data_IF_780976377737
#
_entry.id   IF_780976377737
#
_cell.length_a   1.000
_cell.length_b   1.000
_cell.length_c   1.000
_cell.angle_alpha   90.00
_cell.angle_beta   90.00
_cell.angle_gamma   90.00
#
_symmetry.space_group_name_H-M   'P 1'
#
loop_
_entity.id
_entity.type
_entity.pdbx_description
1 polymer ?
#
# COMPACT_ATOMS: atom_id res chain seq x y z
N UNK A 1 15.30 10.45 5.64
CA UNK A 1 14.24 9.96 4.34
C UNK A 1 13.44 9.27 5.38
N UNK A 2 12.20 9.68 5.12
CA UNK A 2 10.73 9.56 5.88
C UNK A 2 10.70 7.58 6.03
N UNK A 3 10.25 7.36 7.05
CA UNK A 3 10.00 6.06 6.84
C UNK A 3 8.61 5.55 5.95
N UNK A 4 7.71 6.27 5.67
CA UNK A 4 6.73 6.24 4.96
C UNK A 4 6.95 6.22 3.48
N UNK A 5 7.77 7.02 2.91
CA UNK A 5 8.64 6.98 1.68
C UNK A 5 9.68 5.72 1.10
N UNK A 6 9.96 5.15 2.53
CA UNK A 6 10.72 3.94 2.18
C UNK A 6 9.24 2.41 1.53
N UNK A 7 8.52 2.86 2.30
CA UNK A 7 7.57 1.66 2.25
C UNK A 7 6.80 2.34 1.30
N UNK A 8 6.56 3.50 0.49
CA UNK A 8 6.00 3.06 -0.47
C UNK A 8 6.94 2.63 -1.23
N UNK A 9 8.27 3.11 -1.95
CA UNK A 9 9.08 2.78 -2.66
C UNK A 9 9.07 1.32 -2.62
N UNK A 10 9.30 0.57 -1.90
CA UNK A 10 9.08 -0.90 -1.60
C UNK A 10 7.92 -1.79 -1.72
N UNK A 11 6.98 -1.18 -1.26
CA UNK A 11 5.73 -1.17 -2.17
C UNK A 11 5.65 -1.43 -3.59
N UNK A 12 5.64 -0.43 -3.79
CA UNK A 12 6.02 -0.17 -5.49
C UNK A 12 6.79 -1.18 -6.14
N UNK A 13 8.27 -1.44 -5.78
CA UNK A 13 9.37 -2.35 -6.08
C UNK A 13 8.90 -3.81 -6.19
N UNK A 14 8.68 -3.92 -4.69
CA UNK A 14 7.90 -5.73 -4.64
C UNK A 14 6.52 -6.14 -5.53
N UNK A 15 5.65 -5.11 -6.05
CA UNK A 15 4.72 -5.07 -7.34
C UNK A 15 5.19 -4.87 -8.64
N UNK A 16 6.19 -4.30 -8.73
CA UNK A 16 6.94 -4.17 -9.96
C UNK A 16 6.06 -3.03 -11.02
N UNK A 17 5.43 -2.39 -10.08
CA UNK A 17 3.97 -1.24 -10.63
C UNK A 17 4.82 -0.17 -11.57
N UNK A 18 3.84 -0.31 -13.09
CA UNK A 18 4.89 1.07 -14.04
C UNK A 18 4.88 2.50 -13.40
N UNK A 19 5.08 3.50 -13.98
CA UNK A 19 5.53 4.91 -13.22
C UNK A 19 3.70 5.19 -12.81
N UNK A 20 2.94 5.03 -13.50
CA UNK A 20 1.30 5.99 -13.32
C UNK A 20 0.64 5.18 -11.98
N UNK A 21 0.86 4.46 -11.63
CA UNK A 21 0.70 3.35 -10.99
C UNK A 21 1.38 3.55 -9.53
N UNK A 22 2.59 3.46 -9.52
CA UNK A 22 3.47 4.37 -8.88
C UNK A 22 3.11 5.80 -7.58
N UNK A 23 2.62 6.63 -9.02
CA UNK A 23 2.53 7.86 -8.24
C UNK A 23 1.08 7.68 -7.93
N UNK A 24 -0.40 7.15 -8.44
CA UNK A 24 -1.53 6.84 -7.86
C UNK A 24 -1.71 6.35 -5.64
N UNK A 25 -0.47 5.35 -5.85
CA UNK A 25 -0.35 4.76 -4.57
C UNK A 25 0.64 6.16 -4.12
N UNK A 26 1.71 6.61 -4.00
CA UNK A 26 1.83 7.98 -4.32
C UNK A 26 1.25 8.55 -3.39
N UNK A 27 0.54 9.01 -4.14
CA UNK A 27 -0.74 10.21 -3.45
C UNK A 27 -1.67 9.48 -2.61
N UNK A 28 -2.14 8.21 -2.90
CA UNK A 28 -2.98 7.48 -1.83
C UNK A 28 -2.33 7.44 -0.50
N UNK A 29 -1.21 6.67 -0.32
CA UNK A 29 -0.71 6.37 0.81
C UNK A 29 -0.31 7.94 1.36
N UNK A 30 -0.04 9.01 0.69
CA UNK A 30 0.18 10.43 1.53
C UNK A 30 -0.69 10.86 2.19
N UNK A 31 -1.49 10.63 1.30
CA UNK A 31 -3.00 11.97 1.83
C UNK A 31 -3.92 10.70 3.02
N UNK A 32 -4.23 9.16 2.65
CA UNK A 32 -4.91 7.93 3.22
C UNK A 32 -4.40 7.24 4.49
N UNK A 33 -2.53 7.18 4.21
CA UNK A 33 -1.97 5.63 4.64
C UNK A 33 -2.35 4.61 4.04
N UNK A 34 -0.93 3.69 4.61
CA UNK A 34 -0.73 2.52 4.07
C UNK A 34 -2.15 1.57 4.00
N UNK A 35 -2.34 1.42 5.29
CA UNK A 35 -3.34 1.09 6.15
C UNK A 35 -4.87 1.36 4.90
N UNK A 36 -5.23 2.17 4.94
CA UNK A 36 -5.94 2.80 4.13
C UNK A 36 -6.13 2.25 2.39
N UNK A 37 -4.63 2.26 2.04
CA UNK A 37 -4.32 2.21 0.62
C UNK A 37 -4.66 0.67 0.75
N UNK A 38 -4.66 -0.25 1.61
CA UNK A 38 -4.08 -1.89 1.43
C UNK A 38 -5.77 -2.07 1.58
N UNK A 39 -6.62 -1.59 2.62
CA UNK A 39 -7.85 -1.92 2.49
C UNK A 39 -8.77 -1.46 0.92
N UNK A 40 -8.57 -0.26 0.46
CA UNK A 40 -9.18 0.35 -0.16
C UNK A 40 -9.09 -0.24 -2.12
N UNK A 41 -7.75 -0.20 -1.87
CA UNK A 41 -7.12 -0.54 -3.56
C UNK A 41 -7.96 -1.07 -4.64
N UNK A 42 -9.10 -1.87 -4.24
CA UNK A 42 -10.11 -2.36 -4.92
C UNK A 42 -10.94 -1.69 -5.64
N UNK A 43 -11.03 -0.65 -4.99
CA UNK A 43 -12.05 0.71 -5.54
C UNK A 43 -11.32 1.89 -6.47
N UNK A 44 -10.09 1.60 -6.43
CA UNK A 44 -9.06 2.49 -6.84
C UNK A 44 -8.63 1.95 -8.71
N UNK A 45 -8.70 3.27 -8.97
CA UNK A 45 -8.47 3.32 -10.61
C UNK A 45 -6.81 2.33 -11.26
N UNK A 46 -6.72 1.20 -11.09
CA UNK A 46 -5.56 0.25 -11.27
C UNK A 46 -6.46 -0.95 -12.23
N UNK A 47 -5.81 -1.36 -13.26
CA UNK A 47 -5.62 -2.55 -13.90
C UNK A 47 -6.09 -3.78 -12.64
N UNK A 48 -6.71 -4.39 -13.48
CA UNK A 48 -6.89 -5.89 -12.94
C UNK A 48 -5.77 -6.69 -12.51
N UNK A 49 -4.29 -6.68 -12.95
CA UNK A 49 -2.97 -7.21 -12.65
C UNK A 49 -3.00 -6.62 -11.90
N UNK A 50 -3.14 -5.46 -11.33
CA UNK A 50 -2.20 -4.49 -10.49
C UNK A 50 -3.08 -4.91 -8.59
N UNK A 51 -4.42 -5.16 -9.17
CA UNK A 51 -5.15 -4.72 -8.03
C UNK A 51 -5.08 -7.19 -7.69
N UNK A 52 -4.57 -7.60 -8.38
CA UNK A 52 -4.25 -8.79 -8.03
C UNK A 52 -2.88 -8.96 -7.36
N UNK A 53 -1.80 -8.13 -8.16
CA UNK A 53 -0.28 -7.96 -7.38
C UNK A 53 -0.99 -7.16 -5.85
N UNK A 54 -1.16 -6.17 -5.65
CA UNK A 54 -1.82 -5.48 -4.91
C UNK A 54 -2.54 -6.52 -3.65
N UNK A 55 -3.24 -7.35 -3.57
CA UNK A 55 -4.05 -7.74 -3.12
C UNK A 55 -3.16 -9.12 -2.40
N UNK A 56 -2.58 -9.58 -3.88
CA UNK A 56 -1.27 -10.92 -2.71
C UNK A 56 -0.37 -10.22 -1.69
N UNK A 57 -0.06 -9.05 -1.88
CA UNK A 57 0.72 -8.35 -1.35
C UNK A 57 0.02 -8.68 0.71
N UNK A 58 -1.35 -7.56 0.06
CA UNK A 58 -2.22 -7.77 1.32
C UNK A 58 -1.90 -8.92 2.02
N UNK A 59 -2.73 -10.29 1.46
CA UNK A 59 -2.24 -11.83 1.83
C UNK A 59 -1.50 -12.01 2.27
N UNK A 60 0.02 -11.54 1.63
CA UNK A 60 1.22 -12.07 2.56
C UNK A 60 1.18 -11.35 3.77
N UNK A 61 0.67 -10.06 3.98
CA UNK A 61 0.81 -9.11 5.45
C UNK A 61 0.61 -9.94 6.24
N UNK A 62 -1.27 -10.23 6.04
CA UNK A 62 -2.13 -11.23 6.71
C UNK A 62 -2.00 -12.05 6.97
N UNK A 63 -1.36 -13.01 6.48
CA UNK A 63 -0.42 -14.23 6.78
C UNK A 63 0.92 -14.23 7.79
N UNK A 64 1.54 -12.36 7.95
CA UNK A 64 2.68 -12.96 8.55
C UNK A 64 2.00 -12.27 9.96
N UNK A 65 1.24 -11.05 9.51
CA UNK A 65 1.39 -9.94 11.15
C UNK A 65 -0.11 -9.96 11.25
N UNK A 66 -1.19 -10.68 10.93
CA UNK A 66 -2.14 -10.89 10.97
C UNK A 66 -2.90 -9.34 10.64
N UNK A 67 -4.33 -9.69 11.14
CA UNK A 67 -5.50 -8.92 10.38
C UNK A 67 -4.87 -7.28 9.69
N UNK A 68 -4.92 -6.88 8.75
CA UNK A 68 -4.66 -5.48 7.89
C UNK A 68 -4.90 -4.21 9.09
N UNK A 69 -6.22 -4.19 9.60
CA UNK A 69 -6.82 -3.95 10.39
C UNK A 69 -5.82 -3.29 11.37
N UNK A 70 -5.44 -4.09 12.29
CA UNK A 70 -4.57 -4.39 13.63
C UNK A 70 -3.05 -3.85 13.49
N UNK A 71 -2.40 -4.05 12.25
CA UNK A 71 -0.99 -3.79 11.76
C UNK A 71 -0.81 -2.30 12.39
N UNK A 72 0.16 -2.31 12.71
CA UNK A 72 0.84 -1.09 13.05
C UNK A 72 1.54 -0.53 12.22
N UNK A 73 1.52 0.05 10.99
CA UNK A 73 2.59 1.16 9.96
C UNK A 73 3.31 1.96 10.17
N UNK A 74 3.63 1.90 11.55
CA UNK A 74 4.34 3.33 12.00
C UNK A 74 3.87 4.43 11.42
N UNK A 75 3.04 4.75 10.76
CA UNK A 75 2.12 6.06 10.44
C UNK A 75 2.03 6.62 11.54
N UNK A 76 2.56 7.77 12.23
CA UNK A 76 2.36 8.70 12.85
C UNK A 76 0.68 9.52 12.42
N UNK A 77 -0.30 8.95 13.17
CA UNK A 77 -1.33 9.72 13.01
C UNK A 77 -1.08 11.55 13.00
N UNK A 78 -0.92 12.39 12.69
CA UNK A 78 -0.38 13.70 13.08
C UNK A 78 -1.60 14.61 13.79
N UNK A 79 -2.38 13.81 14.71
CA UNK A 79 -2.99 14.58 15.32
C UNK A 79 -2.51 16.34 16.39
#
# INVERSE_FOLDING_TARGET
>A
MNNREKNIETICWILGLKHEAKSKIREYINEFGTKSFLLNYKALDFTSEEKEKIGVLKRILETLDGDIETIDFGEEDDY
#
